data_IF_871221655399
#
_entry.id   IF_871221655399
#
_cell.length_a   1.000
_cell.length_b   1.000
_cell.length_c   1.000
_cell.angle_alpha   90.00
_cell.angle_beta   90.00
_cell.angle_gamma   90.00
#
_symmetry.space_group_name_H-M   'P 1'
#
loop_
_entity.id
_entity.type
_entity.pdbx_description
1 polymer ?
#
# COMPACT_ATOMS: atom_id res chain seq x y z
N UNK A 1 -14.83 -6.38 6.13
CA UNK A 1 -15.01 -6.65 4.61
C UNK A 1 -14.14 -7.52 4.54
N UNK A 2 -14.57 -8.75 4.10
CA UNK A 2 -14.05 -9.65 3.87
C UNK A 2 -14.16 -10.26 2.13
N UNK A 3 -13.27 -10.06 1.32
CA UNK A 3 -13.85 -10.25 0.06
C UNK A 3 -13.10 -9.56 -1.17
N UNK A 4 -11.87 -9.13 -1.50
CA UNK A 4 -11.35 -8.74 -2.91
C UNK A 4 -10.76 -9.92 -3.46
N UNK A 5 -10.20 -10.28 -4.50
CA UNK A 5 -9.98 -11.35 -5.29
C UNK A 5 -8.72 -11.88 -5.11
N UNK A 6 -7.90 -10.92 -4.08
CA UNK A 6 -6.67 -11.58 -3.30
C UNK A 6 -7.21 -12.21 -1.82
N UNK A 7 -6.35 -13.53 -1.85
CA UNK A 7 -6.53 -14.34 -0.65
C UNK A 7 -6.58 -13.54 0.15
N UNK A 8 -5.23 -12.90 0.59
CA UNK A 8 -4.43 -11.71 1.72
C UNK A 8 -4.67 -9.90 1.75
N UNK A 9 -5.11 -9.54 2.21
CA UNK A 9 -5.25 -7.93 2.52
C UNK A 9 -3.97 -7.41 1.80
N UNK A 10 -3.92 -6.10 0.83
CA UNK A 10 -2.33 -5.20 0.60
C UNK A 10 -1.77 -5.11 2.00
N UNK A 11 -2.57 -4.66 3.09
CA UNK A 11 -1.61 -4.49 4.77
C UNK A 11 -1.20 -5.84 5.10
N UNK A 12 -1.40 -6.59 4.63
CA UNK A 12 -0.81 -7.97 5.15
C UNK A 12 0.46 -8.49 3.93
N UNK A 13 0.38 -8.55 2.97
CA UNK A 13 0.50 -9.00 2.02
C UNK A 13 2.12 -7.77 1.94
N UNK A 14 1.87 -6.66 2.41
CA UNK A 14 3.21 -5.92 2.47
C UNK A 14 4.04 -6.44 3.39
N UNK A 15 3.39 -6.67 4.56
CA UNK A 15 4.19 -6.90 5.79
C UNK A 15 4.60 -8.56 5.52
N UNK A 16 4.13 -9.38 4.80
CA UNK A 16 4.51 -10.86 4.46
C UNK A 16 5.55 -10.94 3.17
N UNK A 17 5.48 -9.43 2.39
CA UNK A 17 6.75 -8.91 1.51
C UNK A 17 7.93 -8.82 2.37
N UNK A 18 7.72 -7.83 3.85
CA UNK A 18 8.99 -7.36 4.07
C UNK A 18 9.77 -8.78 5.35
N UNK A 19 8.77 -9.66 5.13
CA UNK A 19 9.09 -11.13 6.35
C UNK A 19 9.80 -12.26 5.19
N UNK A 20 9.22 -12.22 4.29
CA UNK A 20 9.75 -13.27 3.40
C UNK A 20 9.66 -12.87 1.49
N UNK A 21 9.31 -11.85 1.71
CA UNK A 21 9.62 -11.70 -0.11
C UNK A 21 8.28 -12.19 -0.86
N UNK A 22 7.37 -12.13 -0.41
CA UNK A 22 5.97 -12.69 -1.01
C UNK A 22 4.55 -11.95 -0.50
N UNK A 23 3.24 -12.12 -1.66
CA UNK A 23 2.53 -11.82 -0.77
C UNK A 23 1.65 -12.84 0.26
N UNK A 24 2.53 -14.13 -0.06
CA UNK A 24 1.80 -15.28 1.29
C UNK A 24 2.43 -16.15 1.12
N UNK A 25 3.01 -17.26 2.08
CA UNK A 25 3.72 -18.30 1.91
C UNK A 25 3.71 -19.32 0.29
N UNK A 26 1.99 -19.36 -0.36
CA UNK A 26 2.25 -20.27 -1.26
C UNK A 26 2.58 -19.79 -2.55
N UNK A 27 2.67 -18.04 -2.75
CA UNK A 27 3.05 -17.38 -3.50
C UNK A 27 4.27 -17.95 -3.99
N UNK A 28 5.31 -17.55 -2.72
CA UNK A 28 6.77 -17.75 -2.55
C UNK A 28 7.20 -18.80 -3.85
N UNK A 29 6.80 -20.14 -3.82
CA UNK A 29 7.22 -21.13 -4.87
C UNK A 29 7.03 -20.22 -6.53
N UNK A 30 6.23 -19.15 -6.85
CA UNK A 30 6.01 -18.84 -8.22
C UNK A 30 6.46 -17.23 -8.43
N UNK A 31 7.34 -16.76 -7.05
CA UNK A 31 8.49 -15.91 -7.57
C UNK A 31 9.83 -16.39 -7.33
N UNK A 32 10.60 -15.02 -7.82
CA UNK A 32 12.22 -15.17 -6.68
C UNK A 32 11.94 -13.88 -6.37
N UNK A 33 13.35 -14.07 -5.72
CA UNK A 33 13.89 -12.46 -5.31
C UNK A 33 13.97 -11.44 -6.35
N UNK A 34 13.93 -10.19 -5.61
CA UNK A 34 14.16 -8.77 -6.65
C UNK A 34 15.90 -8.93 -6.60
N UNK A 35 16.51 -8.87 -7.96
CA UNK A 35 17.53 -8.73 -8.53
C UNK A 35 18.54 -7.04 -7.46
N UNK A 36 19.39 -7.59 -7.91
CA UNK A 36 20.44 -6.01 -7.13
C UNK A 36 19.94 -4.51 -7.59
N UNK A 37 19.63 -4.79 -9.38
CA UNK A 37 19.48 -3.42 -9.89
C UNK A 37 17.65 -3.45 -9.75
N UNK A 38 17.23 -4.27 -9.10
CA UNK A 38 15.74 -4.02 -8.87
C UNK A 38 15.26 -3.38 -7.46
N UNK A 39 15.77 -2.69 -7.38
CA UNK A 39 15.74 -1.95 -5.65
C UNK A 39 13.93 -1.52 -5.53
N UNK A 40 13.81 -1.63 -4.36
CA UNK A 40 12.26 -0.91 -3.66
C UNK A 40 12.46 0.52 -4.13
N UNK A 41 11.79 1.47 -4.34
CA UNK A 41 11.57 2.96 -4.36
C UNK A 41 11.98 3.27 -2.63
N UNK A 42 13.07 3.95 -2.43
CA UNK A 42 13.60 4.68 -1.45
C UNK A 42 12.69 5.37 -0.35
N UNK A 43 11.25 5.82 -0.78
CA UNK A 43 10.15 6.09 -0.31
C UNK A 43 9.26 5.30 0.44
N UNK A 44 9.07 4.15 -0.35
CA UNK A 44 8.28 3.01 -0.51
C UNK A 44 8.61 2.84 1.88
N UNK A 45 7.29 2.07 1.66
CA UNK A 45 6.77 1.71 2.89
C UNK A 45 5.90 0.93 2.80
N UNK A 46 5.28 0.18 3.65
CA UNK A 46 4.45 -0.22 4.43
C UNK A 46 3.08 0.77 4.50
N UNK A 47 1.83 0.16 3.92
CA UNK A 47 0.31 1.34 4.96
C UNK A 47 0.90 0.90 6.03
N UNK A 48 0.58 2.08 6.96
CA UNK A 48 0.20 2.86 8.10
C UNK A 48 -0.80 3.34 8.60
N UNK A 49 -1.65 2.43 8.48
CA UNK A 49 -3.35 2.95 8.98
C UNK A 49 -3.12 4.20 9.98
N UNK A 50 -2.67 4.62 10.84
CA UNK A 50 -2.45 5.73 11.67
C UNK A 50 -2.00 6.93 10.91
N UNK A 51 -1.39 6.88 9.93
CA UNK A 51 -1.05 8.08 9.10
C UNK A 51 -1.45 8.25 7.47
N UNK A 52 -1.85 7.16 6.90
CA UNK A 52 -2.62 6.75 5.57
C UNK A 52 -4.39 6.93 5.89
N UNK A 53 -5.03 7.60 5.14
CA UNK A 53 -6.09 7.29 4.63
C UNK A 53 -6.43 6.91 3.42
N UNK A 54 -7.40 6.15 3.50
CA UNK A 54 -7.79 5.38 2.47
C UNK A 54 -9.42 5.62 2.22
N UNK A 55 -10.09 5.58 1.21
CA UNK A 55 -11.32 5.87 0.83
C UNK A 55 -11.87 4.85 1.60
N UNK A 56 -13.11 5.64 2.61
CA UNK A 56 -14.21 4.76 3.27
C UNK A 56 -15.66 4.62 2.18
N UNK A 57 -15.35 3.57 1.91
CA UNK A 57 -16.31 3.30 0.51
C UNK A 57 -18.09 3.50 1.02
N UNK A 58 -18.16 2.78 2.52
CA UNK A 58 -19.33 3.65 3.31
C UNK A 58 -19.63 4.83 3.79
N UNK A 59 -19.09 5.70 3.71
CA UNK A 59 -19.13 7.02 3.62
C UNK A 59 -20.19 7.66 2.39
N UNK A 60 -21.38 8.49 2.71
CA UNK A 60 -22.16 9.37 2.07
C UNK A 60 -21.20 10.16 1.13
N UNK A 61 -20.58 11.18 2.18
CA UNK A 61 -19.44 11.87 1.09
C UNK A 61 -18.24 11.27 0.97
N UNK A 62 -17.98 11.54 -0.63
CA UNK A 62 -16.46 10.79 -1.27
C UNK A 62 -15.50 12.21 -1.28
N UNK A 63 -14.06 12.45 -0.69
CA UNK A 63 -13.70 13.35 -1.22
C UNK A 63 -13.49 13.55 -2.74
N UNK A 64 -13.19 14.47 -3.14
CA UNK A 64 -12.95 14.32 -4.89
C UNK A 64 -11.50 14.11 -5.17
N UNK A 65 -11.41 13.39 -5.98
CA UNK A 65 -10.12 12.73 -6.94
C UNK A 65 -9.30 13.82 -7.32
N UNK A 66 -7.74 13.60 -6.95
CA UNK A 66 -6.71 14.84 -7.21
C UNK A 66 -6.35 14.38 -8.94
N UNK A 67 -6.63 15.70 -9.60
CA UNK A 67 -5.72 15.70 -10.53
C UNK A 67 -4.73 15.36 -11.14
N UNK A 68 -3.66 15.39 -10.21
CA UNK A 68 -2.18 14.86 -10.30
C UNK A 68 -2.40 13.60 -10.16
N UNK A 69 -2.23 12.17 -10.27
CA UNK A 69 -2.35 10.97 -10.75
C UNK A 69 -0.93 10.69 -9.58
N UNK A 70 -0.06 11.36 -9.59
CA UNK A 70 1.41 10.98 -8.60
C UNK A 70 0.82 11.33 -7.05
N UNK A 71 -0.07 11.89 -6.93
CA UNK A 71 -0.22 12.00 -5.29
C UNK A 71 -0.98 10.74 -4.72
N UNK A 72 -1.89 9.62 -5.87
CA UNK A 72 -2.18 8.78 -5.63
C UNK A 72 -1.45 7.22 -4.80
N UNK A 73 0.16 7.88 -4.72
CA UNK A 73 1.08 6.98 -4.00
C UNK A 73 1.23 6.60 -2.85
N UNK A 74 0.61 6.09 -1.73
CA UNK A 74 0.54 6.08 -0.54
C UNK A 74 2.05 6.17 0.09
N UNK A 75 2.89 5.56 -0.80
CA UNK A 75 4.48 5.45 0.16
C UNK A 75 4.99 6.92 -0.30
N UNK A 76 4.55 7.61 -1.47
CA UNK A 76 4.98 8.97 -1.36
C UNK A 76 4.52 10.03 -0.76
N UNK A 77 5.94 10.64 -0.47
CA UNK A 77 5.18 12.19 0.78
C UNK A 77 4.49 12.73 0.21
N UNK A 78 3.67 12.88 -1.11
CA UNK A 78 3.19 13.94 -1.47
C UNK A 78 1.44 13.03 -1.60
N UNK A 79 1.31 12.11 -0.67
CA UNK A 79 -0.05 11.09 -0.48
C UNK A 79 -1.11 12.10 -0.35
N UNK A 80 -1.91 12.23 -0.92
CA UNK A 80 -3.14 13.37 -1.01
C UNK A 80 -3.89 13.15 0.08
N UNK A 81 -4.28 11.72 0.97
CA UNK A 81 -5.05 11.57 2.06
C UNK A 81 -4.24 11.13 3.18
N UNK A 82 -3.00 11.50 3.76
CA UNK A 82 -1.93 11.24 4.28
C UNK A 82 -2.74 12.43 5.59
N UNK A 83 -2.69 11.82 6.82
CA UNK A 83 -2.75 12.75 7.99
C UNK A 83 -1.91 13.89 8.19
N UNK A 84 -2.85 15.45 7.95
CA UNK A 84 -1.97 16.51 7.78
C UNK A 84 -1.55 16.67 9.81
N UNK A 85 -1.51 16.13 10.67
CA UNK A 85 -1.22 15.85 12.31
C UNK A 85 0.34 15.73 12.25
N UNK A 86 0.67 16.62 11.41
CA UNK A 86 2.21 16.73 12.22
C UNK A 86 3.04 17.83 11.73
N UNK A 87 2.41 19.24 12.34
CA UNK A 87 3.36 20.04 12.30
C UNK A 87 3.90 20.47 13.85
#
# INVERSE_FOLDING_TARGET
MSGGANKVSLVEAQRNYQDFGACDEHGRRYVRPPADDEPLDPAWRPIDLARDSFEDWSAEERAPWPDDRLVLCWWLPTFWRRDHSAS
#
